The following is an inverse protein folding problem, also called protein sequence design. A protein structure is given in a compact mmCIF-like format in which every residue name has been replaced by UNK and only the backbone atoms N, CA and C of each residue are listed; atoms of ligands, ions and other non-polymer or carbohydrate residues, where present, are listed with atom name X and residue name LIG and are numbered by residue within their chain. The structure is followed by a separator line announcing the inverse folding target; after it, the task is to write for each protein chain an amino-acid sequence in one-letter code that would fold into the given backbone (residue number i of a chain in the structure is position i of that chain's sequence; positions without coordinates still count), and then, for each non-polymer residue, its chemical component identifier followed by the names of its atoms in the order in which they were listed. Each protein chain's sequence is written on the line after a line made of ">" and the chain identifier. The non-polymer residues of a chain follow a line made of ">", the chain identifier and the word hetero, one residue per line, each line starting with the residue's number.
data_IF_732963539128
#
_entry.id   IF_732963539128
#
_cell.length_a   1.000
_cell.length_b   1.000
_cell.length_c   1.000
_cell.angle_alpha   90.00
_cell.angle_beta   90.00
_cell.angle_gamma   90.00
#
_symmetry.space_group_name_H-M   'P 1'
#
loop_
_entity.id
_entity.type
_entity.pdbx_description
1 polymer ?
#
# COMPACT_ATOMS: atom_id res chain seq x y z
N UNK A 1 -26.21 -21.00 28.36
CA UNK A 1 -26.22 -21.27 27.23
C UNK A 1 -25.63 -20.41 26.53
N UNK A 2 -24.94 -20.79 25.50
CA UNK A 2 -24.22 -19.95 24.28
C UNK A 2 -25.03 -18.35 23.86
N UNK A 3 -23.33 -17.53 24.06
CA UNK A 3 -23.32 -16.86 22.74
C UNK A 3 -21.79 -15.96 23.31
N UNK A 4 -20.29 -16.69 22.81
CA UNK A 4 -19.42 -16.39 22.96
C UNK A 4 -19.44 -14.61 21.77
N UNK A 5 -19.19 -14.29 22.20
CA UNK A 5 -19.23 -13.41 20.77
C UNK A 5 -17.49 -13.14 21.19
N UNK A 6 -16.96 -13.62 20.41
CA UNK A 6 -15.38 -13.33 20.10
C UNK A 6 -15.07 -11.72 19.36
N UNK A 7 -14.32 -10.79 19.87
CA UNK A 7 -13.94 -9.91 19.79
C UNK A 7 -12.56 -9.85 18.25
N UNK A 8 -12.31 -11.30 18.57
CA UNK A 8 -11.14 -11.22 17.54
C UNK A 8 -10.51 -11.05 16.24
N UNK A 9 -11.72 -10.60 15.70
CA UNK A 9 -11.55 -10.27 14.16
C UNK A 9 -11.07 -8.84 13.63
N UNK A 10 -10.83 -8.26 14.68
CA UNK A 10 -10.85 -6.82 14.28
C UNK A 10 -9.03 -6.52 14.57
N UNK A 11 -8.23 -7.53 15.24
CA UNK A 11 -6.89 -7.55 15.74
C UNK A 11 -5.69 -7.58 15.09
N UNK A 12 -5.74 -8.35 13.75
CA UNK A 12 -4.86 -9.08 13.06
C UNK A 12 -4.69 -8.31 11.46
N UNK A 13 -5.29 -7.40 11.26
CA UNK A 13 -5.27 -6.55 9.74
C UNK A 13 -4.29 -5.05 10.73
N UNK A 14 -5.29 -4.32 11.71
CA UNK A 14 -4.37 -3.44 12.22
C UNK A 14 -3.13 -3.80 13.20
N UNK A 15 -3.09 -4.66 13.55
CA UNK A 15 -1.76 -4.80 13.72
C UNK A 15 -0.90 -5.10 12.33
N UNK A 16 -0.91 -6.05 11.45
CA UNK A 16 -0.05 -5.41 10.17
C UNK A 16 -0.02 -4.31 9.98
N UNK A 17 -0.96 -3.55 9.89
CA UNK A 17 -0.65 -1.90 9.06
C UNK A 17 0.01 -1.77 9.89
N UNK A 18 -0.20 -1.61 11.35
CA UNK A 18 0.83 -0.80 12.46
C UNK A 18 2.21 -1.34 12.33
N UNK A 19 2.54 -2.54 12.03
CA UNK A 19 3.84 -2.80 11.59
C UNK A 19 3.86 -2.19 10.19
N UNK A 20 3.22 -2.06 9.22
CA UNK A 20 3.71 -1.46 7.87
C UNK A 20 3.75 -0.28 7.74
N UNK A 21 3.22 0.49 8.25
CA UNK A 21 3.48 2.17 8.63
C UNK A 21 4.63 2.51 9.43
N UNK A 22 4.94 1.60 10.44
CA UNK A 22 6.67 1.80 10.69
C UNK A 22 7.61 1.52 10.09
N UNK A 23 7.15 0.11 9.18
CA UNK A 23 8.57 -0.20 8.10
C UNK A 23 8.61 0.18 6.37
N UNK A 24 7.05 0.95 5.99
CA UNK A 24 7.33 2.02 5.17
C UNK A 24 7.17 3.46 5.39
N UNK A 25 7.18 3.89 6.48
CA UNK A 25 6.65 5.32 7.31
C UNK A 25 8.10 5.62 6.82
N UNK A 26 9.12 5.36 6.92
CA UNK A 26 10.86 6.15 6.71
C UNK A 26 10.16 6.26 5.10
N UNK A 27 9.89 5.43 4.17
CA UNK A 27 9.78 5.81 2.84
C UNK A 27 8.48 6.79 2.50
N UNK A 28 7.30 6.51 3.11
CA UNK A 28 5.93 7.27 2.87
C UNK A 28 6.68 8.89 3.37
N UNK A 29 7.15 9.27 4.45
CA UNK A 29 7.66 10.00 5.09
C UNK A 29 7.13 10.57 6.53
N UNK A 30 8.06 10.32 7.48
CA UNK A 30 8.12 10.52 8.97
C UNK A 30 8.30 11.96 9.33
N UNK A 31 8.15 12.95 8.85
CA UNK A 31 8.13 13.95 9.15
C UNK A 31 7.88 15.25 8.09
N UNK A 32 8.77 15.76 7.28
CA UNK A 32 9.20 16.40 5.94
C UNK A 32 8.70 15.74 4.80
N UNK A 33 8.02 16.40 3.94
CA UNK A 33 7.86 15.52 3.03
C UNK A 33 8.27 16.69 1.67
N UNK A 34 9.68 15.62 1.73
CA UNK A 34 10.76 15.94 0.64
C UNK A 34 9.80 15.47 -1.42
N UNK A 35 10.00 16.25 -2.31
CA UNK A 35 9.67 15.66 -3.45
C UNK A 35 9.55 14.11 -3.53
N UNK A 36 10.94 13.74 -3.14
CA UNK A 36 10.62 12.06 -3.73
C UNK A 36 9.99 11.21 -2.76
N UNK A 37 9.66 11.91 -1.27
CA UNK A 37 8.73 10.98 -0.42
C UNK A 37 7.03 11.85 -1.38
N UNK A 38 7.21 12.40 -1.63
CA UNK A 38 5.43 12.79 -2.21
C UNK A 38 5.31 12.13 -3.46
N UNK A 39 6.38 11.65 -4.31
CA UNK A 39 6.27 10.45 -5.25
C UNK A 39 6.23 9.60 -4.75
N UNK A 40 6.79 8.77 -3.85
CA UNK A 40 6.63 7.59 -2.80
C UNK A 40 4.88 7.37 -2.23
N UNK A 41 4.46 8.28 -2.15
CA UNK A 41 3.20 8.44 -1.35
C UNK A 41 2.27 8.50 -2.30
N UNK A 42 2.77 8.93 -3.84
CA UNK A 42 1.46 9.38 -4.29
C UNK A 42 1.39 7.60 -5.53
N UNK A 43 2.61 7.50 -5.43
CA UNK A 43 2.78 5.51 -6.38
C UNK A 43 2.35 4.77 -4.88
N UNK A 44 2.34 4.60 -3.85
CA UNK A 44 2.42 3.94 -3.06
C UNK A 44 0.62 3.61 -2.89
N UNK A 45 0.01 5.22 -2.46
CA UNK A 45 -1.72 5.10 -2.36
C UNK A 45 -2.17 4.92 -3.71
N UNK A 46 -1.60 5.17 -4.88
CA UNK A 46 -1.99 5.25 -5.87
C UNK A 46 -2.59 3.72 -6.33
N UNK A 47 -1.28 2.62 -6.17
CA UNK A 47 -0.92 1.40 -6.40
C UNK A 47 -1.61 0.73 -5.05
N UNK A 48 -1.90 1.39 -4.20
CA UNK A 48 -3.26 0.62 -2.95
C UNK A 48 -4.63 1.02 -3.75
N UNK A 49 -4.35 2.08 -3.92
CA UNK A 49 -6.08 2.45 -4.62
C UNK A 49 -6.29 1.55 -5.68
N UNK A 50 -5.87 1.27 -6.56
CA UNK A 50 -5.63 0.41 -7.87
C UNK A 50 -6.22 -1.01 -7.20
N UNK A 51 -5.03 -1.10 -6.14
CA UNK A 51 -5.65 -2.93 -5.51
C UNK A 51 -6.85 -2.84 -5.00
N UNK A 52 -7.61 -1.96 -4.50
CA UNK A 52 -8.59 -1.53 -3.50
C UNK A 52 -9.73 -1.73 -4.90
N UNK A 53 -9.69 -1.15 -5.78
CA UNK A 53 -10.87 -1.54 -7.19
C UNK A 53 -10.47 -2.96 -7.84
N UNK A 54 -9.49 -3.63 -7.88
CA UNK A 54 -8.85 -5.19 -8.15
C UNK A 54 -9.94 -5.93 -7.31
N UNK A 55 -9.34 -5.74 -6.11
CA UNK A 55 -9.77 -6.61 -4.63
C UNK A 55 -10.84 -5.94 -3.75
N UNK A 56 -10.98 -6.97 -2.55
CA UNK A 56 -12.09 -6.14 -1.46
C UNK A 56 -10.75 -6.00 -0.13
N UNK A 57 -9.37 -6.46 -0.10
CA UNK A 57 -8.84 -5.93 0.55
C UNK A 57 -8.97 -5.11 1.51
N UNK A 58 -9.21 -3.94 1.17
CA UNK A 58 -10.03 -3.01 1.81
C UNK A 58 -10.96 -3.26 2.13
N UNK A 59 -11.63 -3.70 2.85
CA UNK A 59 -13.09 -3.78 3.72
C UNK A 59 -13.86 -2.77 3.65
N UNK A 60 -15.37 -2.56 3.95
CA UNK A 60 -16.20 -2.07 3.82
C UNK A 60 -15.88 -0.77 4.61
N UNK A 61 -14.92 -0.62 5.24
CA UNK A 61 -14.74 1.16 5.70
C UNK A 61 -13.10 1.51 5.04
N UNK A 62 -13.15 1.02 3.34
CA UNK A 62 -11.89 1.85 2.71
C UNK A 62 -11.44 2.62 3.25
N UNK A 63 -12.56 4.53 3.59
CA UNK A 63 -11.73 5.32 3.81
C UNK A 63 -11.51 5.31 5.14
N UNK A 64 -11.78 4.75 6.25
CA UNK A 64 -11.32 4.70 7.70
C UNK A 64 -9.87 3.97 7.72
N UNK A 65 -10.17 2.44 7.12
CA UNK A 65 -8.81 2.41 6.80
C UNK A 65 -7.57 3.25 6.18
N UNK A 66 -7.95 3.76 5.17
CA UNK A 66 -6.80 5.26 4.62
C UNK A 66 -6.62 6.07 5.49
N UNK A 67 -7.25 6.34 6.09
CA UNK A 67 -7.49 7.55 7.24
C UNK A 67 -6.33 7.29 8.24
N UNK A 68 -6.79 5.56 8.68
CA UNK A 68 -6.00 4.93 10.02
C UNK A 68 -4.80 5.10 9.42
N UNK A 69 -4.44 4.48 8.07
CA UNK A 69 -3.33 3.77 7.48
C UNK A 69 -2.39 5.40 7.84
N UNK A 70 -2.92 6.89 7.31
CA UNK A 70 -2.03 7.54 7.07
C UNK A 70 -2.10 8.85 8.33
N UNK A 71 -2.85 8.41 9.14
CA UNK A 71 -2.26 8.35 10.78
C UNK A 71 -1.21 7.92 11.26
N UNK A 72 -1.14 6.26 11.06
CA UNK A 72 -0.41 5.67 11.15
C UNK A 72 1.30 5.83 11.13
N UNK A 73 1.27 6.44 9.50
CA UNK A 73 2.49 6.95 9.23
C UNK A 73 2.82 8.20 9.51
N UNK A 74 2.07 9.26 10.38
CA UNK A 74 2.30 10.56 10.94
C UNK A 74 2.80 11.57 9.83
N UNK A 75 1.80 11.00 8.41
CA UNK A 75 1.78 12.09 7.55
C UNK A 75 1.49 13.31 7.97
N UNK A 76 2.48 14.74 7.62
CA UNK A 76 1.82 15.79 7.60
C UNK A 76 -0.07 15.92 6.76
N UNK A 77 -0.76 17.18 7.15
CA UNK A 77 -2.06 17.43 6.18
C UNK A 77 -1.82 17.41 4.73
N UNK A 78 -0.45 17.79 4.16
CA UNK A 78 -0.36 17.91 2.99
C UNK A 78 0.07 16.43 2.21
N UNK A 79 0.78 15.24 2.73
CA UNK A 79 0.67 14.27 2.27
C UNK A 79 -0.54 13.25 3.11
N UNK A 80 -1.12 13.79 3.64
CA UNK A 80 -2.77 12.98 3.52
C UNK A 80 -3.47 13.46 2.66
N UNK A 81 -3.30 14.90 2.36
CA UNK A 81 -4.38 15.04 1.08
C UNK A 81 -3.76 14.60 -0.49
N UNK A 82 -2.30 13.91 -0.75
CA UNK A 82 -1.72 13.66 -1.99
C UNK A 82 -2.22 12.11 -1.79
N UNK A 83 -1.62 11.61 -0.30
CA UNK A 83 -2.28 10.19 -0.13
C UNK A 83 -3.55 10.08 -0.65
N UNK A 84 -5.06 10.85 -0.29
CA UNK A 84 -6.35 10.71 -0.98
C UNK A 84 -6.51 10.57 -2.06
N UNK A 85 -5.91 11.74 -2.74
CA UNK A 85 -6.31 11.49 -4.00
C UNK A 85 -5.36 10.69 -5.46
N UNK A 86 -4.56 10.33 -4.45
CA UNK A 86 -3.31 9.34 -5.32
C UNK A 86 -4.84 7.60 -5.31
N UNK A 87 -4.96 7.31 -4.20
CA UNK A 87 -5.45 6.48 -3.41
C UNK A 87 -6.72 6.38 -4.57
N UNK A 88 -7.62 7.61 -4.53
CA UNK A 88 -9.12 7.91 -5.19
C UNK A 88 -8.80 7.36 -6.82
N UNK A 89 -7.90 8.17 -7.04
CA UNK A 89 -7.42 7.85 -8.82
C UNK A 89 -7.24 6.51 -8.95
N UNK A 90 -6.03 6.04 -8.14
CA UNK A 90 -6.15 4.32 -8.37
C UNK A 90 -7.31 3.25 -8.28
N UNK A 91 -8.18 3.70 -7.50
CA UNK A 91 -9.54 3.06 -7.32
C UNK A 91 -10.34 3.29 -8.49
N UNK A 92 -10.26 4.28 -8.90
CA UNK A 92 -10.85 4.52 -10.23
C UNK A 92 -9.94 3.74 -11.78
N UNK A 93 -8.78 3.12 -11.45
CA UNK A 93 -8.08 2.98 -12.48
C UNK A 93 -7.80 4.03 -13.67
N UNK A 94 -7.71 5.07 -13.00
CA UNK A 94 -7.06 6.35 -13.94
C UNK A 94 -5.34 6.45 -13.09
N UNK A 95 -4.94 5.38 -13.31
CA UNK A 95 -3.58 5.32 -13.05
C UNK A 95 -2.97 3.66 -13.40
N UNK A 96 -2.09 4.07 -14.05
CA UNK A 96 -1.25 2.67 -15.02
C UNK A 96 -0.22 1.80 -13.78
N UNK A 97 -0.20 0.60 -13.44
CA UNK A 97 0.70 -0.04 -12.10
C UNK A 97 2.71 0.14 -13.03
N UNK A 98 2.50 0.04 -14.29
CA UNK A 98 3.51 0.58 -14.78
C UNK A 98 4.14 2.00 -14.94
N UNK A 99 3.20 3.06 -15.16
CA UNK A 99 3.60 4.42 -15.16
C UNK A 99 3.87 5.13 -13.84
N UNK A 100 3.76 4.25 -12.69
CA UNK A 100 3.55 4.71 -11.53
C UNK A 100 5.03 4.22 -10.73
N UNK A 101 5.18 2.79 -11.16
CA UNK A 101 6.45 2.30 -10.57
C UNK A 101 7.59 2.84 -11.40
N UNK A 102 7.59 3.28 -12.44
CA UNK A 102 8.63 3.80 -13.41
C UNK A 102 8.76 5.46 -12.71
N UNK A 103 7.91 6.02 -12.00
CA UNK A 103 8.01 7.05 -11.67
C UNK A 103 8.66 6.88 -10.36
N UNK A 104 7.92 6.13 -9.27
CA UNK A 104 9.07 5.54 -8.11
C UNK A 104 10.63 5.32 -8.51
N UNK A 105 10.76 4.50 -9.73
CA UNK A 105 12.36 4.31 -9.85
C UNK A 105 12.95 5.51 -10.77
N UNK A 106 12.54 6.27 -10.79
CA UNK A 106 12.93 7.48 -11.42
C UNK A 106 13.80 8.23 -10.22
N UNK A 107 13.24 8.08 -9.02
CA UNK A 107 13.74 8.70 -7.80
C UNK A 107 14.64 7.36 -7.25
N UNK A 108 14.43 6.16 -7.12
CA UNK A 108 14.79 5.26 -6.35
C UNK A 108 15.49 4.05 -7.53
N UNK A 109 17.10 3.51 -7.06
CA UNK A 109 17.32 2.86 -7.64
C UNK A 109 16.61 1.13 -7.66
N UNK A 110 16.27 0.99 -8.82
CA UNK A 110 15.86 -0.08 -8.76
C UNK A 110 16.62 -1.56 -8.49
N UNK A 111 15.71 -2.42 -8.12
CA UNK A 111 16.44 -3.62 -6.84
C UNK A 111 16.73 -2.88 -5.44
N UNK A 112 16.55 -1.26 -5.31
CA UNK A 112 17.14 -0.88 -3.87
C UNK A 112 16.23 -1.31 -3.26
N UNK A 113 16.38 -0.64 -1.90
CA UNK A 113 16.21 -0.83 -0.70
C UNK A 113 14.49 -0.82 -0.58
N UNK A 114 14.22 0.89 -1.41
CA UNK A 114 12.69 1.24 -1.24
C UNK A 114 12.32 0.48 -2.34
N UNK A 115 12.40 0.14 -2.79
CA UNK A 115 11.77 -0.70 -4.40
C UNK A 115 11.38 -1.85 -3.16
N UNK A 116 12.30 -2.64 -2.50
CA UNK A 116 11.84 -3.83 -1.61
C UNK A 116 11.00 -3.49 -0.28
N UNK A 117 11.23 -2.35 0.05
CA UNK A 117 10.24 -2.08 1.06
C UNK A 117 8.48 -1.73 0.42
N UNK A 118 8.54 -0.97 -0.80
CA UNK A 118 7.67 -0.95 -1.49
C UNK A 118 6.49 -2.30 -1.82
N UNK A 119 7.38 -2.86 -2.43
CA UNK A 119 7.19 -4.26 -2.36
C UNK A 119 6.47 -5.02 -1.72
N UNK A 120 7.20 -5.18 -0.59
CA UNK A 120 6.41 -6.41 1.09
C UNK A 120 5.82 -5.51 1.08
N UNK A 121 5.48 -4.67 1.44
CA UNK A 121 4.03 -3.60 1.83
C UNK A 121 3.04 -4.48 1.12
N UNK A 122 3.32 -4.04 -0.74
CA UNK A 122 2.29 -4.72 -1.45
C UNK A 122 1.91 -6.10 -1.10
N UNK A 123 2.68 -6.66 -1.37
CA UNK A 123 2.32 -8.62 -0.72
C UNK A 123 1.94 -8.16 0.20
N UNK A 124 2.31 -8.10 1.82
CA UNK A 124 1.75 -8.04 3.03
C UNK A 124 0.48 -7.93 3.24
N UNK A 125 0.01 -6.88 2.77
CA UNK A 125 -1.21 -5.94 2.38
C UNK A 125 -1.94 -7.13 1.61
N UNK A 126 -1.68 -8.01 0.39
CA UNK A 126 -2.40 -8.53 -0.42
C UNK A 126 -2.72 -10.18 0.49
N UNK A 127 -1.60 -10.51 1.12
CA UNK A 127 -1.54 -11.61 1.84
C UNK A 127 -2.21 -11.14 3.12
N UNK A 128 -2.87 -10.26 3.53
CA UNK A 128 -4.02 -9.90 4.85
C UNK A 128 -4.92 -10.57 5.14
N UNK A 129 -5.74 -11.23 3.95
CA UNK A 129 -6.48 -12.00 3.91
C UNK A 129 -6.51 -13.56 4.40
N UNK A 130 -5.35 -13.76 4.14
CA UNK A 130 -4.53 -15.08 3.82
C UNK A 130 -4.98 -15.83 2.55
N UNK A 131 -5.79 -15.21 1.56
CA UNK A 131 -6.46 -15.18 0.30
C UNK A 131 -5.96 -14.79 -0.63
N UNK A 132 -4.93 -14.90 -1.15
CA UNK A 132 -4.39 -14.19 -2.40
C UNK A 132 -5.10 -14.99 -3.72
N UNK A 133 -6.01 -13.82 -4.53
CA UNK A 133 -6.61 -14.40 -5.34
C UNK A 133 -5.65 -14.16 -6.56
N UNK A 134 -6.13 -15.05 -7.48
CA UNK A 134 -5.15 -14.92 -8.78
C UNK A 134 -4.78 -13.56 -9.53
N UNK A 135 -6.08 -12.25 -9.33
CA UNK A 135 -5.74 -11.46 -10.05
C UNK A 135 -4.66 -10.44 -9.49
N UNK A 136 -4.71 -10.60 -7.66
CA UNK A 136 -3.82 -9.81 -7.19
C UNK A 136 -2.58 -10.29 -7.14
N UNK A 137 -2.31 -11.57 -7.47
CA UNK A 137 -1.16 -12.63 -7.67
C UNK A 137 -0.63 -11.63 -9.04
N UNK A 138 -1.38 -11.77 -9.99
CA UNK A 138 -0.66 -11.13 -11.48
C UNK A 138 -0.43 -9.79 -11.21
N UNK A 139 -0.94 -8.98 -10.29
CA UNK A 139 -0.62 -7.84 -10.01
C UNK A 139 0.67 -7.60 -9.30
N UNK A 140 0.76 -8.06 -8.10
CA UNK A 140 2.30 -8.52 -7.63
C UNK A 140 3.35 -8.67 -8.36
N UNK A 141 3.09 -10.23 -9.47
CA UNK A 141 3.85 -10.59 -10.19
C UNK A 141 4.70 -9.84 -11.11
N UNK A 142 3.55 -8.77 -11.39
CA UNK A 142 3.93 -7.73 -12.36
C UNK A 142 5.28 -6.46 -11.96
N UNK A 143 4.27 -6.06 -10.17
CA UNK A 143 5.18 -5.12 -9.91
C UNK A 143 6.28 -5.26 -9.42
N UNK A 144 6.33 -6.84 -8.97
CA UNK A 144 7.91 -7.58 -8.89
C UNK A 144 8.71 -7.12 -9.95
N UNK A 145 8.36 -7.79 -11.30
CA UNK A 145 9.16 -7.61 -12.18
C UNK A 145 9.45 -6.11 -12.56
N UNK A 146 8.75 -5.27 -12.54
CA UNK A 146 8.54 -3.92 -12.84
C UNK A 146 9.41 -3.15 -12.27
N UNK A 147 9.67 -3.80 -10.59
CA UNK A 147 10.49 -3.36 -9.44
C UNK A 147 12.13 -3.87 -9.63
N UNK A 148 12.13 -4.57 -10.84
CA UNK A 148 13.42 -5.45 -10.87
C UNK A 148 13.74 -6.86 -10.16
N UNK A 149 13.33 -7.44 -9.32
CA UNK A 149 12.76 -8.00 -9.03
C UNK A 149 12.68 -9.62 -9.43
N UNK A 150 13.58 -10.69 -9.61
CA UNK A 150 12.56 -11.23 -9.88
C UNK A 150 11.48 -12.29 -9.08
N UNK A 151 10.92 -12.76 -9.52
CA UNK A 151 9.42 -13.38 -8.92
C UNK A 151 10.06 -14.69 -8.46
N UNK A 152 10.88 -14.86 -7.19
CA UNK A 152 11.52 -16.19 -7.14
C UNK A 152 9.91 -16.99 -6.33
N UNK A 153 9.35 -17.61 -6.42
CA UNK A 153 7.98 -18.42 -5.81
C UNK A 153 8.52 -18.32 -4.26
#
# INVERSE_FOLDING_TARGET
>A
MAHGENPAQGSRFGALLRDLGSSIGELLGGGKLEPEQVISVEVFFGLLGYLAGVDSIVTSHEAEFVNQFMEDLQLSARGRDLAQRAFTRGRKREIELRSEIERFLAVYPRGGGEAHKLHDALYRLAAADGRLQPREKAFLEEATQLLGFTAEH
#
